data_IF_422694199059
#
_entry.id   IF_422694199059
#
_cell.length_a   1.000
_cell.length_b   1.000
_cell.length_c   1.000
_cell.angle_alpha   90.00
_cell.angle_beta   90.00
_cell.angle_gamma   90.00
#
_symmetry.space_group_name_H-M   'P 1'
#
loop_
_entity.id
_entity.type
_entity.pdbx_description
1 polymer ?
#
# COMPACT_ATOMS: atom_id res chain seq x y z
N UNK A 1 -5.44 -13.93 43.63
CA UNK A 1 -5.44 -12.38 43.38
C UNK A 1 -4.17 -12.41 42.71
N UNK A 2 -4.26 -12.00 41.37
CA UNK A 2 -3.40 -11.57 40.26
C UNK A 2 -2.39 -10.51 40.23
N UNK A 3 -0.76 -11.03 40.49
CA UNK A 3 -0.60 -9.92 40.54
C UNK A 3 -0.42 -8.94 39.62
N UNK A 4 -0.13 -7.47 40.09
CA UNK A 4 -0.56 -6.28 39.25
C UNK A 4 0.81 -6.02 38.47
N UNK A 5 0.70 -6.03 37.19
CA UNK A 5 1.82 -5.37 36.42
C UNK A 5 2.10 -3.82 36.62
N UNK A 6 3.51 -3.87 36.86
CA UNK A 6 3.95 -2.14 36.76
C UNK A 6 3.38 -1.92 35.17
N UNK A 7 3.28 -0.88 35.46
CA UNK A 7 3.29 0.21 34.56
C UNK A 7 4.00 0.09 33.19
N UNK A 8 5.48 -0.10 33.48
CA UNK A 8 6.59 -0.81 32.71
C UNK A 8 6.15 -1.66 31.90
N UNK A 9 5.55 -2.57 32.47
CA UNK A 9 5.50 -4.05 32.10
C UNK A 9 4.44 -4.06 31.17
N UNK A 10 3.21 -3.35 31.18
CA UNK A 10 1.85 -3.24 30.14
C UNK A 10 3.25 -2.23 29.24
N UNK A 11 3.73 -1.54 29.31
CA UNK A 11 3.94 -0.53 28.63
C UNK A 11 4.95 -1.57 26.86
N UNK A 12 5.47 -2.82 27.75
CA UNK A 12 6.74 -3.56 27.48
C UNK A 12 5.74 -4.19 26.30
N UNK A 13 4.62 -5.12 26.86
CA UNK A 13 3.77 -5.69 25.86
C UNK A 13 2.69 -4.74 25.10
N UNK A 14 2.23 -3.66 25.13
CA UNK A 14 1.60 -3.09 24.20
C UNK A 14 2.84 -2.84 23.23
N UNK A 15 4.40 -2.78 23.22
CA UNK A 15 4.98 -2.34 22.42
C UNK A 15 5.34 -4.01 21.81
N UNK A 16 4.96 -4.87 22.13
CA UNK A 16 5.43 -6.57 22.17
C UNK A 16 4.30 -6.77 20.57
N UNK A 17 2.88 -6.34 21.21
CA UNK A 17 2.16 -6.44 20.70
C UNK A 17 1.21 -5.38 19.13
N UNK A 18 2.27 -4.38 19.14
CA UNK A 18 2.46 -3.28 18.00
C UNK A 18 3.50 -2.56 18.38
N UNK A 19 4.28 -3.02 17.10
CA UNK A 19 5.56 -2.69 17.24
C UNK A 19 5.58 -1.39 16.95
N UNK A 20 5.98 0.07 17.15
CA UNK A 20 6.52 1.01 16.56
C UNK A 20 7.83 0.61 16.15
N UNK A 21 8.66 0.77 15.18
CA UNK A 21 9.76 0.73 14.50
C UNK A 21 10.61 0.51 15.54
N UNK A 22 11.74 -0.39 15.92
CA UNK A 22 12.39 -0.42 16.95
C UNK A 22 13.46 0.50 16.87
N UNK A 23 13.56 1.19 16.13
CA UNK A 23 14.49 2.90 15.94
C UNK A 23 13.65 3.73 16.47
N UNK A 24 11.93 3.89 16.07
CA UNK A 24 11.59 4.83 17.12
C UNK A 24 11.84 4.59 18.92
N UNK A 25 12.27 3.36 19.07
CA UNK A 25 12.11 2.80 20.65
C UNK A 25 13.78 2.79 21.02
N UNK A 26 14.85 3.21 19.99
CA UNK A 26 15.96 3.02 20.50
C UNK A 26 16.46 4.72 20.75
N UNK A 27 15.52 5.87 20.47
CA UNK A 27 15.66 7.22 20.65
C UNK A 27 15.02 8.06 22.32
N UNK A 28 13.95 6.44 22.61
CA UNK A 28 13.40 6.91 24.02
C UNK A 28 14.21 7.05 24.89
N UNK A 29 14.35 8.46 25.63
CA UNK A 29 15.70 8.24 27.05
C UNK A 29 14.41 8.33 28.34
N UNK A 30 13.40 7.94 28.46
CA UNK A 30 12.63 8.57 29.32
C UNK A 30 10.81 7.47 28.56
N UNK A 31 10.75 7.09 30.22
CA UNK A 31 9.24 6.42 30.19
C UNK A 31 8.10 7.53 29.31
N UNK A 32 8.12 8.80 29.50
CA UNK A 32 7.43 9.50 28.84
C UNK A 32 7.64 9.91 27.47
N UNK A 33 8.79 9.43 26.31
CA UNK A 33 9.28 9.43 25.53
C UNK A 33 8.67 8.11 24.70
N UNK A 34 8.62 7.53 25.49
CA UNK A 34 7.93 5.69 25.64
C UNK A 34 6.23 6.27 25.23
N UNK A 35 6.03 6.47 26.10
CA UNK A 35 4.75 6.90 25.62
C UNK A 35 4.03 7.38 24.81
N UNK A 36 4.57 8.82 24.65
CA UNK A 36 4.35 9.89 23.24
C UNK A 36 4.57 9.22 21.78
N UNK A 37 5.84 7.95 22.06
CA UNK A 37 6.13 7.21 20.67
C UNK A 37 4.90 6.24 20.30
N UNK A 38 4.16 5.66 21.61
CA UNK A 38 2.75 4.70 21.76
C UNK A 38 1.64 5.49 21.27
N UNK A 39 1.71 6.27 21.78
CA UNK A 39 0.73 7.81 21.28
C UNK A 39 0.35 8.16 20.45
N UNK A 40 1.26 8.06 19.49
CA UNK A 40 1.74 8.95 17.93
C UNK A 40 1.58 7.07 17.44
N UNK A 41 2.23 6.39 17.67
CA UNK A 41 1.73 5.12 16.49
C UNK A 41 0.32 4.67 16.66
N UNK A 42 -0.44 4.77 17.59
CA UNK A 42 -1.79 4.32 17.81
C UNK A 42 -2.95 5.69 17.10
N UNK A 43 -2.28 7.12 17.22
CA UNK A 43 -2.97 7.78 16.84
C UNK A 43 -3.10 7.70 14.84
N UNK A 44 -1.69 7.67 14.69
CA UNK A 44 -1.41 7.06 13.11
C UNK A 44 -2.12 6.15 12.79
N UNK A 45 -1.92 4.91 13.36
CA UNK A 45 -2.76 3.52 12.75
C UNK A 45 -4.51 3.82 12.70
N UNK A 46 -4.95 4.65 14.15
CA UNK A 46 -6.04 4.81 13.71
C UNK A 46 -6.55 5.24 12.60
N UNK A 47 -5.93 6.80 12.29
CA UNK A 47 -5.90 7.39 11.29
C UNK A 47 -6.20 6.68 9.90
N UNK A 48 -5.27 5.58 10.33
CA UNK A 48 -5.04 5.25 8.71
C UNK A 48 -6.20 4.03 8.48
N UNK A 49 -7.03 3.42 9.78
CA UNK A 49 -8.18 2.23 9.39
C UNK A 49 -9.23 3.30 8.78
N UNK A 50 -9.08 4.70 9.58
CA UNK A 50 -10.03 5.28 8.92
C UNK A 50 -9.90 5.97 7.92
N UNK A 51 -8.76 6.33 7.48
CA UNK A 51 -8.32 6.75 5.53
C UNK A 51 -9.18 5.27 4.97
N UNK A 52 -8.66 4.12 5.18
CA UNK A 52 -8.61 2.94 4.86
C UNK A 52 -10.21 2.62 4.41
N UNK A 53 -11.03 2.54 5.45
CA UNK A 53 -12.73 2.53 5.83
C UNK A 53 -13.29 3.65 4.87
N UNK A 54 -12.66 4.66 4.40
CA UNK A 54 -13.15 5.98 4.01
C UNK A 54 -12.65 5.72 2.74
N UNK A 55 -12.09 4.72 2.03
CA UNK A 55 -11.64 4.67 0.52
C UNK A 55 -12.88 4.47 0.07
N UNK A 56 -13.89 3.57 0.25
CA UNK A 56 -15.31 3.76 -0.40
C UNK A 56 -16.39 4.14 0.12
N UNK A 57 -16.48 5.21 -0.13
CA UNK A 57 -17.44 6.01 0.17
C UNK A 57 -19.66 5.61 -0.31
N UNK A 58 -19.66 5.29 0.23
CA UNK A 58 -21.27 4.28 -0.16
C UNK A 58 -22.20 5.71 -0.75
N UNK A 59 -21.89 6.46 0.55
CA UNK A 59 -23.06 7.63 0.60
C UNK A 59 -22.86 8.47 -1.29
N UNK A 60 -21.34 8.73 -1.01
CA UNK A 60 -20.77 8.98 -3.16
C UNK A 60 -21.16 8.46 -3.80
N UNK A 61 -21.26 7.02 -3.90
CA UNK A 61 -21.38 6.27 -4.99
C UNK A 61 -23.04 6.39 -5.31
N UNK A 62 -23.70 6.37 -3.82
CA UNK A 62 -25.13 6.33 -4.42
C UNK A 62 -25.64 7.88 -4.44
N UNK A 63 -24.77 8.61 -4.25
CA UNK A 63 -25.13 9.95 -4.84
C UNK A 63 -24.85 10.50 -6.74
N UNK A 64 -23.77 9.68 -6.57
CA UNK A 64 -23.11 9.82 -8.32
C UNK A 64 -24.14 9.37 -8.72
N UNK A 65 -25.09 7.79 -8.67
CA UNK A 65 -26.17 7.01 -9.19
C UNK A 65 -27.05 7.60 -9.18
N UNK A 66 -27.57 8.39 -8.28
CA UNK A 66 -28.53 9.37 -8.02
C UNK A 66 -28.57 10.52 -9.00
N UNK A 67 -27.51 11.19 -9.02
CA UNK A 67 -26.99 12.02 -10.26
C UNK A 67 -26.97 11.47 -11.79
N UNK A 68 -26.60 10.10 -11.40
CA UNK A 68 -26.17 9.69 -13.29
C UNK A 68 -27.57 9.22 -13.69
N UNK A 69 -28.35 8.90 -12.68
CA UNK A 69 -29.90 8.13 -13.17
C UNK A 69 -30.88 9.63 -13.72
N UNK A 70 -30.70 10.72 -12.79
CA UNK A 70 -31.18 11.96 -13.18
C UNK A 70 -30.98 12.57 -14.38
N UNK A 71 -29.27 12.47 -14.55
CA UNK A 71 -29.06 12.85 -15.79
C UNK A 71 -29.62 12.12 -17.05
N UNK A 72 -30.04 10.74 -17.01
CA UNK A 72 -30.00 10.49 -17.99
C UNK A 72 -31.99 10.30 -18.16
N UNK A 73 -32.50 10.15 -17.35
CA UNK A 73 -34.27 10.92 -17.60
C UNK A 73 -34.22 12.18 -18.26
N UNK A 74 -33.34 13.06 -17.46
CA UNK A 74 -33.57 14.42 -18.67
C UNK A 74 -32.81 14.49 -19.56
N UNK A 75 -32.16 13.51 -20.41
CA UNK A 75 -31.50 13.63 -21.45
C UNK A 75 -32.62 12.95 -22.35
N UNK A 76 -33.53 12.44 -22.38
CA UNK A 76 -34.87 12.16 -23.01
C UNK A 76 -35.59 12.94 -23.25
N UNK A 77 -35.56 13.86 -22.43
CA UNK A 77 -37.10 14.80 -21.90
C UNK A 77 -36.29 16.02 -22.32
N UNK A 78 -35.77 16.67 -21.47
CA UNK A 78 -35.03 18.16 -21.76
C UNK A 78 -33.24 18.47 -21.62
N UNK A 79 -32.71 18.82 -23.12
CA UNK A 79 -31.36 19.08 -22.59
C UNK A 79 -30.95 20.25 -21.89
N UNK A 80 -31.64 21.05 -21.35
CA UNK A 80 -31.09 22.22 -20.41
C UNK A 80 -30.97 21.55 -19.32
N UNK A 81 -32.08 20.74 -18.79
CA UNK A 81 -31.97 19.72 -17.51
C UNK A 81 -30.76 18.92 -17.19
N UNK A 82 -30.62 18.22 -18.37
CA UNK A 82 -29.51 16.97 -18.61
C UNK A 82 -28.11 18.17 -18.58
N UNK A 83 -28.06 19.35 -19.20
CA UNK A 83 -26.94 20.19 -19.08
C UNK A 83 -26.45 20.30 -17.67
N UNK A 84 -27.54 20.48 -16.69
CA UNK A 84 -27.19 20.91 -15.23
C UNK A 84 -27.11 19.80 -14.77
N UNK A 85 -27.66 18.70 -14.63
CA UNK A 85 -27.52 17.76 -14.41
C UNK A 85 -25.76 16.83 -14.69
N UNK A 86 -25.29 16.95 -15.66
CA UNK A 86 -24.03 16.76 -16.17
C UNK A 86 -23.44 17.58 -15.58
N UNK A 87 -23.17 19.23 -15.16
CA UNK A 87 -22.57 19.79 -14.08
C UNK A 87 -22.75 19.32 -13.04
N UNK A 88 -23.68 19.07 -12.32
CA UNK A 88 -23.78 18.98 -10.97
C UNK A 88 -23.23 17.49 -10.78
N UNK A 89 -22.97 16.33 -11.50
CA UNK A 89 -22.51 15.51 -11.52
C UNK A 89 -20.95 15.11 -11.88
N UNK A 90 -20.61 15.98 -12.38
CA UNK A 90 -18.95 16.77 -12.96
C UNK A 90 -17.93 17.54 -11.51
N UNK A 91 -19.26 18.16 -11.37
CA UNK A 91 -18.78 18.68 -9.65
C UNK A 91 -18.82 18.11 -8.37
N UNK A 92 -19.52 17.28 -8.51
CA UNK A 92 -19.56 16.17 -7.29
C UNK A 92 -18.01 15.10 -7.49
N UNK A 93 -18.20 14.50 -9.10
CA UNK A 93 -16.92 13.75 -9.05
C UNK A 93 -15.57 14.46 -8.76
N UNK A 94 -15.54 15.54 -8.95
CA UNK A 94 -14.36 16.40 -8.89
C UNK A 94 -14.12 16.53 -7.06
N UNK A 95 -15.15 17.18 -6.25
CA UNK A 95 -14.70 16.82 -5.00
C UNK A 95 -14.70 15.23 -4.22
N UNK A 96 -14.89 14.45 -5.21
CA UNK A 96 -14.27 13.11 -4.87
C UNK A 96 -13.28 12.52 -5.17
N UNK A 97 -12.73 13.26 -6.56
CA UNK A 97 -11.48 13.14 -6.78
C UNK A 97 -10.62 14.01 -6.06
N UNK A 98 -11.02 15.01 -5.42
CA UNK A 98 -9.78 15.64 -4.43
C UNK A 98 -10.05 14.94 -3.26
N UNK A 99 -11.26 14.27 -2.95
CA UNK A 99 -10.90 13.52 -1.27
C UNK A 99 -10.07 12.16 -1.23
N UNK A 100 -10.58 12.08 -2.50
CA UNK A 100 -9.17 10.29 -3.04
C UNK A 100 -8.05 11.12 -3.04
N UNK A 101 -7.59 11.92 -3.39
CA UNK A 101 -6.48 12.41 -3.68
C UNK A 101 -5.45 12.71 -2.33
N UNK A 102 -6.77 13.20 -1.46
CA UNK A 102 -6.22 13.70 0.24
C UNK A 102 -6.09 11.83 0.90
N UNK A 103 -6.59 11.34 0.91
CA UNK A 103 -6.49 9.86 1.10
C UNK A 103 -5.49 9.17 0.92
N UNK A 104 -5.18 9.55 -0.31
CA UNK A 104 -3.72 8.79 -1.10
C UNK A 104 -2.83 9.64 -0.28
N UNK A 105 -2.59 10.74 0.62
CA UNK A 105 -1.69 11.15 1.05
C UNK A 105 -1.42 10.77 2.40
N UNK A 106 -2.53 10.13 3.06
CA UNK A 106 -2.49 9.62 4.55
C UNK A 106 -2.53 8.14 4.18
N UNK A 107 -2.86 7.59 3.54
CA UNK A 107 -2.56 5.95 2.89
C UNK A 107 -0.91 6.02 2.62
N UNK A 108 -0.28 7.18 1.75
CA UNK A 108 1.40 7.42 1.76
C UNK A 108 2.15 7.42 2.94
N UNK A 109 1.91 8.23 4.10
CA UNK A 109 1.89 8.24 5.32
C UNK A 109 1.86 7.10 6.26
N UNK A 110 1.09 6.13 6.29
CA UNK A 110 1.44 4.78 6.71
C UNK A 110 2.46 4.11 6.07
N UNK A 111 3.08 3.83 5.07
CA UNK A 111 4.05 3.33 4.77
C UNK A 111 5.41 3.94 5.18
N UNK A 112 5.27 5.42 5.14
CA UNK A 112 6.63 5.94 5.63
C UNK A 112 7.41 5.75 6.74
N UNK A 113 6.22 5.53 7.67
CA UNK A 113 6.10 5.84 8.85
C UNK A 113 5.95 4.90 9.97
N UNK A 114 5.19 3.97 9.56
CA UNK A 114 5.03 2.32 10.36
C UNK A 114 6.49 2.02 10.19
N UNK A 115 7.56 1.75 8.92
CA UNK A 115 8.64 1.45 9.43
C UNK A 115 9.20 1.90 8.17
N UNK A 116 9.97 3.20 8.53
CA UNK A 116 11.21 3.52 7.41
C UNK A 116 12.33 3.23 7.35
N UNK A 117 12.59 1.86 7.76
CA UNK A 117 14.31 0.84 7.40
C UNK A 117 13.08 0.40 5.91
N UNK A 118 12.22 -0.58 6.06
CA UNK A 118 11.33 -1.19 4.75
C UNK A 118 11.40 0.08 3.71
N UNK A 119 10.55 1.34 4.16
CA UNK A 119 10.29 1.89 3.42
C UNK A 119 11.50 3.19 1.99
N UNK A 120 12.59 2.66 2.87
CA UNK A 120 13.86 3.39 2.46
C UNK A 120 13.86 2.62 1.26
N UNK A 121 13.78 1.40 0.88
CA UNK A 121 13.87 0.31 -0.33
C UNK A 121 13.23 0.91 -1.53
N UNK A 122 12.10 1.70 -1.64
CA UNK A 122 11.41 2.40 -1.98
C UNK A 122 11.40 3.65 -2.34
N UNK A 123 11.91 4.34 -1.23
CA UNK A 123 12.37 5.77 -1.48
C UNK A 123 13.79 5.82 -2.06
N UNK A 124 14.84 4.99 -2.14
CA UNK A 124 15.99 4.74 -2.52
C UNK A 124 15.75 5.26 -3.95
N UNK A 125 14.69 4.60 -4.64
CA UNK A 125 14.66 4.22 -6.44
C UNK A 125 15.09 5.57 -6.82
N UNK A 126 15.78 6.09 -7.80
CA UNK A 126 16.02 7.23 -8.23
C UNK A 126 15.25 6.89 -9.62
N UNK A 127 14.78 8.21 -10.23
CA UNK A 127 14.57 7.97 -11.36
C UNK A 127 15.49 8.03 -12.02
N UNK A 128 15.14 7.37 -13.82
CA UNK A 128 15.82 7.20 -14.48
C UNK A 128 15.37 7.01 -15.97
N UNK A 129 15.69 7.68 -17.04
CA UNK A 129 15.42 7.47 -18.30
C UNK A 129 16.55 6.88 -19.64
N UNK A 130 16.71 6.36 -19.83
CA UNK A 130 17.14 5.64 -20.88
C UNK A 130 17.34 5.53 -22.18
N UNK A 131 17.70 5.54 -23.13
CA UNK A 131 17.66 6.44 -24.96
C UNK A 131 17.11 5.47 -25.78
N UNK A 132 16.70 4.28 -24.99
CA UNK A 132 16.26 3.17 -25.44
C UNK A 132 14.33 3.30 -25.37
N UNK A 133 14.04 3.39 -26.30
CA UNK A 133 12.64 3.27 -26.50
C UNK A 133 11.59 2.52 -27.45
N UNK A 134 10.46 2.15 -27.14
CA UNK A 134 9.59 1.42 -28.12
C UNK A 134 9.51 2.03 -29.98
N UNK A 135 9.94 1.74 -31.03
CA UNK A 135 9.99 1.91 -31.78
C UNK A 135 8.96 1.48 -32.66
N UNK A 136 8.16 2.03 -33.73
CA UNK A 136 7.20 1.44 -34.59
C UNK A 136 8.18 0.75 -36.28
N UNK A 137 8.08 -0.62 -36.14
CA UNK A 137 8.93 -1.10 -36.89
C UNK A 137 8.97 -0.41 -38.22
N UNK A 138 10.27 -0.70 -39.07
CA UNK A 138 10.75 0.46 -39.98
C UNK A 138 9.87 0.61 -40.98
N UNK A 139 9.20 -0.71 -41.55
CA UNK A 139 8.28 -0.45 -42.94
C UNK A 139 6.99 0.06 -42.60
N UNK A 140 6.98 0.26 -41.34
CA UNK A 140 5.80 1.37 -40.93
C UNK A 140 5.57 2.73 -40.42
N UNK A 141 6.95 3.22 -40.49
CA UNK A 141 7.07 4.41 -39.98
C UNK A 141 6.81 5.12 -40.85
N UNK A 142 6.84 4.95 -42.49
CA UNK A 142 6.32 6.13 -43.26
C UNK A 142 4.43 6.09 -43.63
N UNK A 143 4.32 5.11 -43.12
CA UNK A 143 2.70 4.93 -42.93
C UNK A 143 1.68 5.69 -42.02
N UNK A 144 0.39 6.06 -42.14
CA UNK A 144 -0.29 6.99 -40.82
C UNK A 144 -0.16 6.41 -39.48
N UNK A 145 -0.09 7.45 -38.96
CA UNK A 145 -0.44 6.78 -37.39
C UNK A 145 -1.57 5.58 -36.83
N UNK A 146 -2.14 5.37 -37.45
CA UNK A 146 -3.31 4.32 -37.78
C UNK A 146 -2.94 3.15 -38.13
N UNK A 147 -1.91 3.30 -39.13
CA UNK A 147 -1.57 1.95 -39.44
C UNK A 147 0.15 1.84 -38.42
N UNK A 148 0.66 2.41 -38.60
CA UNK A 148 1.63 2.52 -37.26
C UNK A 148 1.19 1.59 -35.77
N UNK A 149 0.27 2.06 -35.39
CA UNK A 149 -0.77 1.46 -34.02
C UNK A 149 -1.06 0.21 -34.31
N UNK A 150 -1.68 -0.15 -35.32
CA UNK A 150 -2.12 -1.30 -35.85
C UNK A 150 -0.98 -2.03 -35.77
N UNK A 151 0.09 -2.10 -36.39
CA UNK A 151 0.84 -2.72 -36.53
C UNK A 151 1.91 -3.13 -34.79
N UNK A 152 2.02 -2.23 -34.28
CA UNK A 152 2.24 -2.30 -32.93
C UNK A 152 1.23 -2.93 -31.68
N UNK A 153 -0.09 -2.79 -32.15
CA UNK A 153 -0.93 -3.84 -31.22
C UNK A 153 -1.20 -5.22 -31.77
N UNK A 154 -0.28 -5.51 -33.37
CA UNK A 154 -0.60 -6.70 -33.69
C UNK A 154 0.64 -7.42 -32.73
N UNK A 155 1.78 -6.65 -33.05
CA UNK A 155 3.18 -6.95 -32.26
C UNK A 155 2.97 -6.79 -30.98
N UNK A 156 1.96 -6.13 -29.99
CA UNK A 156 2.01 -6.63 -28.77
C UNK A 156 1.38 -7.62 -28.31
N UNK A 157 0.28 -7.93 -29.27
CA UNK A 157 -0.55 -9.26 -29.22
C UNK A 157 0.47 -10.74 -29.13
N UNK A 158 1.34 -10.36 -30.01
CA UNK A 158 2.38 -11.81 -30.05
C UNK A 158 3.07 -11.73 -29.42
N UNK A 159 3.46 -10.61 -28.18
CA UNK A 159 3.95 -10.60 -27.06
C UNK A 159 3.83 -10.85 -25.52
N UNK A 160 2.55 -10.95 -25.67
CA UNK A 160 1.40 -10.90 -24.76
C UNK A 160 1.95 -12.68 -23.99
N UNK A 161 1.66 -13.13 -24.48
CA UNK A 161 2.02 -14.58 -23.20
C UNK A 161 3.53 -14.60 -23.48
N UNK A 162 4.73 -14.31 -24.33
CA UNK A 162 5.98 -14.20 -23.65
C UNK A 162 5.83 -13.35 -21.97
N UNK A 163 5.48 -12.34 -22.27
CA UNK A 163 5.31 -11.40 -21.01
C UNK A 163 4.62 -11.61 -19.87
N UNK A 164 3.57 -12.52 -19.92
CA UNK A 164 2.77 -12.52 -18.72
C UNK A 164 3.52 -13.96 -18.33
N UNK A 165 3.83 -15.09 -19.28
CA UNK A 165 5.02 -15.93 -18.54
C UNK A 165 6.32 -15.54 -17.71
N UNK A 166 6.96 -14.67 -17.87
CA UNK A 166 7.95 -14.41 -17.52
C UNK A 166 7.42 -13.52 -16.07
N UNK A 167 6.33 -12.56 -15.99
CA UNK A 167 6.04 -12.30 -14.85
C UNK A 167 5.68 -13.11 -13.80
N UNK A 168 4.96 -13.91 -14.72
CA UNK A 168 4.28 -14.86 -13.44
C UNK A 168 5.28 -15.97 -12.92
N UNK A 169 6.18 -16.40 -13.87
CA UNK A 169 7.43 -17.08 -13.37
C UNK A 169 7.77 -16.06 -12.03
N UNK A 170 8.18 -14.98 -12.10
CA UNK A 170 8.59 -13.64 -10.89
C UNK A 170 7.58 -14.23 -9.79
N UNK A 171 6.23 -13.34 -10.10
CA UNK A 171 5.80 -13.51 -9.09
C UNK A 171 5.44 -14.80 -8.19
N UNK A 172 5.59 -15.91 -8.98
CA UNK A 172 5.83 -17.45 -8.85
C UNK A 172 6.55 -18.13 -7.49
N UNK A 173 8.24 -16.93 -8.00
CA UNK A 173 8.91 -17.11 -6.80
C UNK A 173 8.93 -16.50 -5.46
N UNK A 174 8.41 -15.22 -5.67
CA UNK A 174 7.88 -14.27 -4.45
C UNK A 174 6.80 -15.24 -3.83
N UNK A 175 5.97 -15.72 -4.34
CA UNK A 175 4.93 -16.26 -3.57
C UNK A 175 4.87 -17.63 -2.93
N UNK A 176 5.91 -18.20 -3.30
CA UNK A 176 6.46 -19.61 -2.88
C UNK A 176 7.50 -19.51 -1.96
N UNK A 177 8.60 -18.31 -2.16
CA UNK A 177 9.29 -18.00 -0.68
C UNK A 177 9.00 -18.27 0.74
N UNK A 178 9.64 -18.47 1.07
CA UNK A 178 9.77 -18.52 2.92
C UNK A 178 10.39 -17.33 3.26
N UNK A 179 11.36 -16.96 2.82
CA UNK A 179 12.34 -16.10 3.48
C UNK A 179 12.72 -15.47 2.51
N UNK A 180 13.07 -13.49 2.77
CA UNK A 180 13.81 -12.58 1.79
C UNK A 180 15.08 -13.64 0.75
N UNK A 181 15.87 -14.04 2.14
CA UNK A 181 16.97 -15.14 1.61
C UNK A 181 16.93 -15.90 0.37
N UNK A 182 15.15 -16.02 0.49
CA UNK A 182 15.36 -17.78 -0.77
C UNK A 182 15.19 -16.77 -1.99
N UNK A 183 14.57 -15.92 -1.96
CA UNK A 183 14.27 -14.77 -3.06
C UNK A 183 15.32 -14.44 -3.75
N UNK A 184 16.58 -13.86 -2.74
CA UNK A 184 17.62 -13.33 -3.31
C UNK A 184 18.31 -14.35 -3.43
N UNK A 185 18.57 -15.70 -3.33
CA UNK A 185 19.50 -16.92 -3.52
C UNK A 185 18.89 -16.98 -4.94
N UNK A 186 17.35 -17.37 -5.44
CA UNK A 186 17.02 -17.74 -6.86
C UNK A 186 16.95 -16.63 -7.66
N UNK A 187 17.22 -15.50 -7.34
CA UNK A 187 18.35 -14.57 -8.51
C UNK A 187 19.29 -14.46 -8.65
N UNK A 188 20.09 -14.66 -7.62
CA UNK A 188 21.44 -14.55 -8.08
C UNK A 188 22.21 -13.30 -7.24
N UNK A 189 21.27 -12.99 -6.31
CA UNK A 189 21.94 -11.68 -5.52
C UNK A 189 22.97 -12.40 -4.60
N UNK A 190 24.27 -11.37 -5.02
CA UNK A 190 25.42 -11.59 -3.98
C UNK A 190 25.67 -10.84 -2.89
N UNK A 191 25.89 -11.43 -1.42
CA UNK A 191 26.20 -11.84 -0.71
C UNK A 191 25.93 -9.96 0.07
N UNK A 192 26.74 -8.99 -0.51
CA UNK A 192 26.70 -7.98 -0.14
C UNK A 192 25.39 -7.46 -0.30
N UNK A 193 24.84 -7.62 -1.47
CA UNK A 193 23.29 -7.23 -2.32
C UNK A 193 22.16 -7.47 -1.40
N UNK A 194 22.11 -8.76 -0.86
CA UNK A 194 21.57 -9.91 0.34
C UNK A 194 21.67 -9.27 1.69
N UNK A 195 22.62 -8.28 2.06
CA UNK A 195 22.72 -7.74 3.35
C UNK A 195 21.84 -6.79 3.40
N UNK A 196 22.25 -5.95 2.32
CA UNK A 196 20.91 -4.43 2.12
C UNK A 196 19.31 -5.03 2.54
N UNK A 197 19.06 -5.72 2.03
CA UNK A 197 17.75 -6.57 2.54
C UNK A 197 17.70 -7.14 3.80
N UNK A 198 18.26 -7.92 4.05
CA UNK A 198 18.09 -9.17 5.37
C UNK A 198 18.86 -8.10 6.93
N UNK A 199 19.54 -7.68 6.98
CA UNK A 199 20.24 -7.01 7.98
C UNK A 199 19.48 -6.17 8.93
N UNK A 200 18.43 -6.01 8.32
CA UNK A 200 17.23 -4.93 9.69
C UNK A 200 16.07 -5.90 9.27
N UNK A 201 15.87 -6.64 8.31
CA UNK A 201 14.53 -7.15 8.24
C UNK A 201 13.90 -8.74 7.70
N UNK A 202 13.99 -9.44 8.23
CA UNK A 202 14.41 -11.33 7.97
C UNK A 202 12.89 -11.24 7.73
N UNK A 203 11.84 -11.42 7.95
CA UNK A 203 10.56 -11.23 7.95
C UNK A 203 9.89 -11.14 6.21
N UNK A 204 8.97 -11.31 5.62
CA UNK A 204 8.82 -11.54 4.68
C UNK A 204 7.34 -11.16 4.50
N UNK A 205 6.84 -11.18 5.75
CA UNK A 205 5.84 -10.95 5.72
C UNK A 205 5.36 -10.37 7.35
N UNK A 206 5.82 -8.76 7.75
CA UNK A 206 5.68 -8.76 9.01
C UNK A 206 4.19 -8.46 9.55
N UNK A 207 3.12 -8.55 10.35
CA UNK A 207 2.01 -8.64 10.78
C UNK A 207 1.40 -7.41 10.99
N UNK A 208 2.13 -6.14 11.20
CA UNK A 208 1.53 -4.71 11.01
C UNK A 208 1.65 -4.43 9.45
N UNK A 209 2.16 -5.22 8.35
CA UNK A 209 1.39 -4.51 6.94
C UNK A 209 0.62 -5.63 6.61
N UNK A 210 0.30 -6.64 7.08
CA UNK A 210 -0.45 -7.44 6.67
C UNK A 210 -1.92 -6.78 6.89
N UNK A 211 -2.59 -7.14 5.65
CA UNK A 211 -4.06 -6.77 5.56
C UNK A 211 -4.78 -8.12 5.70
N UNK A 212 -5.71 -8.19 6.50
CA UNK A 212 -6.60 -9.38 6.55
C UNK A 212 -7.52 -9.99 5.56
N UNK A 213 -6.44 -10.43 4.16
CA UNK A 213 -6.89 -11.25 3.58
C UNK A 213 -6.31 -12.42 3.67
N UNK A 214 -6.90 -13.73 3.56
CA UNK A 214 -6.78 -14.68 3.45
C UNK A 214 -5.87 -15.07 2.14
N UNK A 215 -5.54 -14.47 1.72
CA UNK A 215 -4.43 -14.26 0.44
C UNK A 215 -3.25 -14.87 0.87
N UNK A 216 -2.48 -16.08 0.87
CA UNK A 216 -1.11 -16.61 1.10
C UNK A 216 -0.38 -16.10 -0.02
N UNK A 217 -0.51 -14.80 -0.79
CA UNK A 217 0.06 -14.03 -1.57
C UNK A 217 0.66 -12.73 -0.95
N UNK A 218 2.63 -13.00 -1.62
CA UNK A 218 3.01 -11.52 -0.99
C UNK A 218 2.64 -10.81 -2.60
N UNK A 219 2.81 -11.04 -3.61
CA UNK A 219 2.72 -10.17 -4.62
C UNK A 219 1.68 -10.63 -5.16
N UNK A 220 0.59 -9.56 -5.64
CA UNK A 220 -0.43 -10.50 -7.05
C UNK A 220 0.10 -9.30 -7.95
N UNK A 221 -1.13 -10.11 -9.45
CA UNK A 221 -0.68 -9.27 -10.77
C UNK A 221 -1.98 -8.74 -11.48
N UNK A 222 -2.33 -7.69 -11.76
CA UNK A 222 -3.01 -7.74 -12.26
C UNK A 222 -2.63 -7.11 -13.97
N UNK A 223 -2.78 -8.37 -14.86
CA UNK A 223 -2.49 -7.20 -16.04
C UNK A 223 -3.60 -6.65 -16.97
N UNK A 224 -3.12 -5.51 -17.56
CA UNK A 224 -4.19 -4.38 -17.79
C UNK A 224 -4.28 -4.94 -19.62
N UNK A 225 -5.90 -4.40 -19.77
CA UNK A 225 -6.17 -5.21 -21.48
C UNK A 225 -5.26 -4.12 -22.17
N UNK A 226 -5.23 -4.79 -23.66
CA UNK A 226 -4.49 -4.07 -24.89
C UNK A 226 -5.04 -2.70 -24.93
N UNK A 227 -4.25 -1.44 -24.70
CA UNK A 227 -4.71 -0.44 -24.92
C UNK A 227 -5.86 0.05 -26.18
N UNK A 228 -6.78 0.50 -26.07
CA UNK A 228 -7.82 0.69 -26.99
C UNK A 228 -6.93 1.36 -28.77
N UNK A 229 -7.31 1.28 -29.57
CA UNK A 229 -6.47 1.78 -31.03
C UNK A 229 -6.42 3.11 -31.06
N UNK A 230 -8.33 3.80 -30.44
CA UNK A 230 -8.24 5.28 -30.24
C UNK A 230 -7.25 5.63 -29.73
N UNK A 231 -7.31 5.57 -28.16
CA UNK A 231 -6.41 5.92 -27.13
C UNK A 231 -4.82 5.80 -27.52
N UNK A 232 -4.46 4.58 -28.81
CA UNK A 232 -3.22 4.88 -28.50
C UNK A 232 -2.55 5.75 -30.02
N UNK A 233 -4.00 6.04 -30.77
CA UNK A 233 -3.14 7.16 -31.67
C UNK A 233 -3.50 8.48 -31.49
N UNK A 234 -4.47 8.77 -30.55
CA UNK A 234 -4.12 9.97 -29.66
C UNK A 234 -2.87 10.30 -29.25
N UNK A 235 -2.47 9.44 -28.35
CA UNK A 235 -0.88 9.43 -27.50
C UNK A 235 0.17 9.41 -28.40
N UNK A 236 0.12 9.10 -29.66
CA UNK A 236 0.92 8.85 -31.06
C UNK A 236 1.32 10.28 -31.51
N UNK A 237 -0.50 10.95 -31.64
CA UNK A 237 -0.19 12.00 -32.36
C UNK A 237 0.18 13.36 -31.56
N UNK A 238 0.37 12.94 -30.40
CA UNK A 238 0.62 13.97 -29.37
C UNK A 238 2.43 13.95 -29.19
N UNK A 239 2.88 12.76 -30.16
CA UNK A 239 4.13 12.59 -30.26
C UNK A 239 4.82 11.55 -29.03
N UNK A 240 3.82 11.12 -28.66
CA UNK A 240 4.58 9.93 -27.09
C UNK A 240 4.49 8.65 -27.75
N UNK A 241 5.34 7.77 -27.35
CA UNK A 241 5.79 6.52 -27.30
C UNK A 241 5.01 5.61 -26.73
N UNK A 242 4.46 4.67 -27.50
CA UNK A 242 3.43 3.68 -26.91
C UNK A 242 4.12 2.37 -26.29
N UNK A 243 4.61 2.35 -24.75
CA UNK A 243 5.10 1.91 -23.74
C UNK A 243 4.37 1.12 -23.47
N UNK A 244 3.33 1.06 -22.96
CA UNK A 244 1.89 0.55 -22.24
C UNK A 244 1.26 -0.44 -23.43
N UNK A 245 1.30 -0.95 -24.41
CA UNK A 245 0.82 -1.81 -24.95
C UNK A 245 0.69 -2.94 -24.20
N UNK A 246 1.58 -4.01 -23.62
CA UNK A 246 1.42 -5.12 -22.52
C UNK A 246 2.07 -4.59 -21.47
N UNK A 247 0.79 -4.41 -20.36
CA UNK A 247 1.47 -4.20 -19.24
C UNK A 247 0.69 -4.72 -17.93
N UNK A 248 1.49 -4.36 -16.72
CA UNK A 248 0.95 -5.21 -15.60
C UNK A 248 0.82 -4.43 -14.44
N UNK A 249 0.29 -4.55 -13.33
CA UNK A 249 0.36 -4.00 -12.06
C UNK A 249 0.32 -5.02 -11.06
N UNK A 250 1.69 -4.44 -10.36
CA UNK A 250 2.11 -5.55 -9.45
C UNK A 250 1.98 -4.95 -7.99
N UNK A 251 0.87 -5.78 -6.95
CA UNK A 251 0.11 -5.52 -6.01
C UNK A 251 0.94 -5.72 -4.36
N UNK A 252 1.40 -4.94 -3.63
CA UNK A 252 2.42 -5.36 -2.64
C UNK A 252 1.64 -4.74 -1.13
N UNK A 253 2.21 -5.15 -0.31
CA UNK A 253 1.52 -4.54 1.09
C UNK A 253 2.75 -4.24 1.73
N UNK A 254 3.73 -4.84 1.29
CA UNK A 254 5.09 -4.48 2.05
C UNK A 254 5.92 -3.49 1.28
N UNK A 255 6.49 -2.72 1.77
CA UNK A 255 7.97 -1.57 0.89
C UNK A 255 8.43 -2.59 0.49
N UNK A 256 9.50 -2.83 1.53
CA UNK A 256 10.13 -4.04 1.76
C UNK A 256 10.47 -4.67 0.47
N UNK A 257 9.65 -5.58 0.26
CA UNK A 257 9.21 -6.49 -0.78
C UNK A 257 9.11 -5.79 -2.40
N UNK A 258 8.05 -4.71 -2.07
CA UNK A 258 8.15 -4.34 -3.55
C UNK A 258 9.76 -3.23 -3.61
N UNK A 259 10.61 -3.35 -3.26
CA UNK A 259 12.09 -2.53 -3.73
C UNK A 259 13.14 -3.73 -3.79
N UNK A 260 12.41 -5.33 -3.01
CA UNK A 260 13.46 -6.28 -3.64
C UNK A 260 12.55 -6.26 -5.16
N UNK A 261 11.36 -6.70 -5.23
CA UNK A 261 11.01 -6.82 -6.70
C UNK A 261 11.22 -6.02 -7.97
N UNK A 262 11.54 -4.61 -7.28
CA UNK A 262 12.16 -3.56 -8.27
C UNK A 262 13.83 -4.36 -8.65
N UNK A 263 14.69 -4.76 -7.61
CA UNK A 263 15.75 -4.96 -8.26
C UNK A 263 15.90 -6.50 -8.82
N UNK A 264 14.95 -7.14 -8.31
CA UNK A 264 14.43 -8.28 -8.68
C UNK A 264 14.31 -8.13 -10.62
N UNK A 265 13.49 -7.46 -10.80
CA UNK A 265 12.97 -7.01 -12.44
C UNK A 265 14.36 -6.12 -12.76
N UNK A 266 14.89 -5.35 -12.27
CA UNK A 266 16.38 -5.04 -13.15
C UNK A 266 17.32 -5.90 -13.03
N UNK A 267 17.15 -7.04 -12.37
CA UNK A 267 18.44 -8.40 -13.33
C UNK A 267 17.52 -9.44 -14.02
N UNK A 268 16.31 -9.67 -14.31
CA UNK A 268 15.33 -10.19 -15.02
C UNK A 268 15.36 -9.45 -16.40
N UNK A 269 15.18 -8.09 -16.33
CA UNK A 269 15.17 -7.22 -17.63
C UNK A 269 15.91 -6.16 -17.66
N UNK A 270 16.11 -5.92 -18.76
CA UNK A 270 16.81 -4.40 -19.29
C UNK A 270 15.71 -3.35 -18.86
N UNK A 271 15.95 -2.76 -17.90
CA UNK A 271 15.01 -1.65 -17.04
C UNK A 271 15.53 -0.60 -18.08
N UNK A 272 14.25 -0.14 -18.87
CA UNK A 272 14.78 1.62 -19.96
C UNK A 272 14.34 2.70 -18.95
N UNK A 273 13.62 2.62 -18.30
CA UNK A 273 13.47 3.88 -17.55
C UNK A 273 12.74 3.14 -16.18
N UNK A 274 12.47 4.67 -15.33
CA UNK A 274 11.98 3.89 -13.83
C UNK A 274 11.49 5.49 -13.74
N UNK A 275 10.46 5.95 -12.94
CA UNK A 275 9.20 6.66 -12.39
C UNK A 275 8.91 6.40 -10.76
N UNK A 276 9.47 6.88 -10.22
CA UNK A 276 9.17 6.82 -8.81
C UNK A 276 8.14 7.96 -8.28
N UNK A 277 6.91 7.56 -8.44
CA UNK A 277 5.58 8.22 -7.79
C UNK A 277 6.01 8.45 -7.07
N UNK A 278 6.25 7.63 -5.84
CA UNK A 278 6.25 8.11 -4.30
C UNK A 278 7.12 9.16 -3.85
N UNK A 279 8.04 9.61 -4.68
CA UNK A 279 8.50 10.69 -4.42
C UNK A 279 8.00 12.05 -4.75
N UNK A 280 6.75 12.48 -5.28
CA UNK A 280 5.62 13.30 -6.16
C UNK A 280 5.71 14.56 -4.98
N UNK A 281 6.27 15.54 -5.25
CA UNK A 281 6.32 16.74 -4.17
C UNK A 281 4.50 17.31 -4.50
N UNK A 282 4.08 17.13 -5.04
CA UNK A 282 2.70 17.31 -5.64
C UNK A 282 1.60 16.42 -5.81
N UNK A 283 0.58 16.04 -5.36
CA UNK A 283 -0.48 15.30 -5.77
C UNK A 283 -0.67 15.56 -7.34
N UNK A 284 -0.29 14.84 -8.32
CA UNK A 284 -0.80 14.86 -9.68
C UNK A 284 -1.48 13.42 -10.08
N UNK A 285 -0.98 12.06 -9.53
CA UNK A 285 -1.10 10.80 -9.77
C UNK A 285 -1.53 9.87 -8.76
N UNK A 286 -1.84 8.68 -8.83
CA UNK A 286 -1.62 7.74 -7.75
C UNK A 286 -0.14 7.30 -7.89
N UNK A 287 0.52 7.19 -6.34
CA UNK A 287 2.07 6.92 -6.30
C UNK A 287 1.88 5.79 -6.71
N UNK A 288 3.05 4.90 -7.41
CA UNK A 288 3.43 4.02 -7.92
C UNK A 288 5.15 4.05 -8.40
N UNK A 289 5.87 2.94 -8.14
CA UNK A 289 6.78 2.81 -8.98
C UNK A 289 6.88 2.35 -10.56
N UNK A 290 6.74 3.18 -11.38
CA UNK A 290 6.15 2.98 -12.81
C UNK A 290 7.88 2.38 -13.44
N UNK A 291 7.94 1.73 -13.93
CA UNK A 291 8.82 1.07 -14.63
C UNK A 291 8.60 0.72 -16.19
N UNK A 292 9.35 1.07 -16.89
CA UNK A 292 9.62 0.50 -18.63
C UNK A 292 11.26 -0.31 -18.25
N UNK A 293 10.23 -1.55 -19.09
CA UNK A 293 11.49 -2.88 -19.31
C UNK A 293 11.33 -3.68 -20.53
N UNK A 294 12.72 -3.80 -21.31
CA UNK A 294 12.61 -4.63 -22.35
C UNK A 294 12.70 -6.12 -22.18
N UNK A 295 12.12 -6.50 -22.91
CA UNK A 295 11.66 -7.80 -22.87
C UNK A 295 12.92 -8.42 -23.25
N UNK A 296 13.09 -9.56 -22.84
CA UNK A 296 14.74 -10.41 -23.34
C UNK A 296 14.15 -10.69 -25.66
N UNK A 297 14.94 -10.20 -25.55
CA UNK A 297 14.64 -10.42 -27.26
C UNK A 297 15.18 -11.64 -27.85
N UNK A 298 14.05 -12.44 -28.70
CA UNK A 298 14.90 -13.98 -29.11
C UNK A 298 15.63 -13.55 -30.41
N UNK A 299 15.48 -12.22 -30.98
CA UNK A 299 16.06 -12.17 -32.05
C UNK A 299 17.01 -11.16 -31.61
N UNK A 300 18.60 -11.09 -31.66
CA UNK A 300 19.05 -9.73 -31.93
C UNK A 300 19.05 -8.89 -32.43
N UNK A 301 18.76 -9.09 -34.00
CA UNK A 301 18.24 -8.07 -34.81
C UNK A 301 16.98 -7.06 -34.71
N UNK A 302 16.30 -7.52 -33.82
CA UNK A 302 15.23 -6.63 -33.82
C UNK A 302 15.04 -6.09 -32.43
N UNK A 303 14.50 -4.92 -32.69
CA UNK A 303 13.90 -3.82 -32.07
C UNK A 303 13.52 -4.20 -30.57
N UNK A 304 13.94 -3.86 -29.53
CA UNK A 304 13.64 -4.06 -28.03
C UNK A 304 11.66 -4.08 -27.76
N UNK A 305 11.54 -4.71 -27.56
CA UNK A 305 10.00 -4.35 -27.17
C UNK A 305 9.82 -4.26 -25.92
N UNK A 306 9.24 -2.71 -25.33
CA UNK A 306 9.08 -2.26 -24.22
C UNK A 306 7.45 -2.53 -23.89
N UNK A 307 7.36 -3.53 -22.36
CA UNK A 307 6.57 -3.30 -21.20
C UNK A 307 6.46 -2.16 -20.29
N UNK A 308 5.74 -2.10 -19.70
CA UNK A 308 5.16 -1.15 -18.50
C UNK A 308 4.69 -2.23 -17.45
N UNK A 309 5.70 -1.97 -16.35
CA UNK A 309 5.63 -3.13 -14.98
C UNK A 309 5.47 -2.02 -14.00
N UNK A 310 3.86 -1.45 -13.37
CA UNK A 310 3.54 -0.95 -12.56
C UNK A 310 3.62 -1.81 -10.73
N UNK A 311 4.67 -1.03 -9.81
CA UNK A 311 4.64 -1.61 -8.68
C UNK A 311 3.91 -0.69 -7.70
N UNK A 312 2.96 -1.20 -6.52
CA UNK A 312 1.94 -0.56 -6.43
C UNK A 312 1.72 -0.84 -5.21
N UNK A 313 1.03 -0.18 -3.75
CA UNK A 313 0.60 -0.61 -2.34
C UNK A 313 -0.60 -1.10 -2.85
N UNK A 314 -1.27 -2.22 -2.01
CA UNK A 314 -2.70 -2.62 -2.32
C UNK A 314 -3.61 -1.60 -1.43
N UNK A 315 -3.59 -0.61 -1.10
CA UNK A 315 -4.16 0.94 -0.70
C UNK A 315 -4.26 1.60 -1.70
N UNK A 316 -3.03 1.67 -2.34
CA UNK A 316 -3.24 2.73 -3.27
C UNK A 316 -3.75 2.69 -4.74
N UNK A 317 -3.51 1.16 -4.51
CA UNK A 317 -4.31 0.52 -6.26
C UNK A 317 -6.03 0.38 -5.38
N UNK A 318 -6.51 0.28 -4.44
CA UNK A 318 -7.59 0.56 -4.25
C UNK A 318 -8.61 1.55 -4.31
N UNK A 319 -7.63 2.91 -3.56
CA UNK A 319 -8.29 4.11 -3.84
C UNK A 319 -7.84 4.50 -5.60
N UNK A 320 -7.18 4.33 -6.32
CA UNK A 320 -7.13 4.55 -7.57
C UNK A 320 -7.95 3.41 -8.10
N UNK A 321 -8.62 2.43 -7.98
CA UNK A 321 -9.84 1.68 -8.42
C UNK A 321 -10.73 3.02 -8.28
N UNK A 322 -11.27 3.43 -7.22
CA UNK A 322 -12.58 4.31 -6.73
C UNK A 322 -12.26 5.51 -7.68
N UNK A 323 -10.66 6.24 -7.44
CA UNK A 323 -10.29 7.55 -8.27
C UNK A 323 -10.71 7.48 -9.58
N UNK A 324 -10.36 5.91 -10.28
CA UNK A 324 -10.96 6.00 -12.22
C UNK A 324 -11.86 6.45 -12.52
N UNK A 325 -13.10 6.06 -11.53
CA UNK A 325 -14.61 5.93 -11.68
C UNK A 325 -15.18 7.47 -12.11
N UNK A 326 -14.71 8.12 -10.78
CA UNK A 326 -14.71 9.37 -10.55
C UNK A 326 -14.21 10.44 -11.72
N UNK A 327 -12.89 9.82 -12.39
CA UNK A 327 -12.32 10.64 -13.13
C UNK A 327 -12.54 10.39 -14.73
N UNK A 328 -13.40 9.13 -15.05
CA UNK A 328 -14.10 9.02 -16.49
C UNK A 328 -15.56 10.30 -15.89
N UNK A 329 -15.84 10.48 -15.16
CA UNK A 329 -16.85 11.20 -15.20
C UNK A 329 -16.33 12.70 -15.54
N UNK A 330 -15.32 12.95 -14.99
CA UNK A 330 -14.32 14.53 -14.72
C UNK A 330 -14.13 14.74 -16.24
N UNK A 331 -13.37 13.54 -16.73
CA UNK A 331 -12.91 13.91 -18.37
C UNK A 331 -13.68 13.67 -19.03
N UNK A 332 -14.97 12.92 -19.00
CA UNK A 332 -16.23 12.69 -20.22
C UNK A 332 -16.41 14.10 -20.49
N UNK A 333 -16.49 14.65 -21.83
CA UNK A 333 -16.73 15.71 -22.74
C UNK A 333 -18.27 16.30 -22.79
N UNK A 334 -18.71 14.98 -22.98
CA UNK A 334 -20.71 14.58 -23.47
C UNK A 334 -21.25 13.74 -22.23
N UNK A 335 -22.89 13.99 -22.35
CA UNK A 335 -23.43 13.25 -21.55
C UNK A 335 -23.40 11.98 -21.87
N UNK A 336 -23.47 11.80 -22.93
CA UNK A 336 -23.62 10.65 -23.95
C UNK A 336 -22.28 9.73 -23.53
N UNK A 337 -21.30 9.81 -23.38
CA UNK A 337 -19.48 9.41 -22.66
C UNK A 337 -19.78 8.89 -21.27
N UNK A 338 -20.94 9.74 -20.49
CA UNK A 338 -20.94 9.29 -19.01
C UNK A 338 -22.00 8.01 -18.98
N UNK A 339 -23.16 8.46 -20.16
CA UNK A 339 -24.51 7.33 -19.61
C UNK A 339 -24.01 5.99 -20.12
N UNK A 340 -22.84 5.88 -21.31
CA UNK A 340 -22.36 4.79 -22.05
C UNK A 340 -21.92 4.10 -21.18
N UNK A 341 -21.16 4.72 -20.13
CA UNK A 341 -20.43 4.07 -18.79
C UNK A 341 -20.23 4.50 -17.70
N UNK A 342 -21.43 4.14 -17.33
CA UNK A 342 -21.86 4.46 -15.79
C UNK A 342 -21.02 4.07 -15.19
N UNK A 343 -20.62 4.70 -13.44
CA UNK A 343 -19.22 5.06 -12.97
C UNK A 343 -19.38 3.94 -11.66
N UNK A 344 -20.80 3.55 -11.68
CA UNK A 344 -21.38 2.44 -10.46
C UNK A 344 -22.56 2.15 -11.51
N UNK A 345 -23.06 0.51 -11.42
CA UNK A 345 -23.93 -0.03 -12.28
C UNK A 345 -24.90 -0.23 -10.47
N UNK A 346 -26.54 0.28 -10.19
CA UNK A 346 -27.07 -0.14 -9.56
C UNK A 346 -27.23 -2.03 -9.26
N UNK A 347 -27.54 -2.16 -8.55
CA UNK A 347 -27.66 -4.00 -8.21
C UNK A 347 -27.09 -4.61 -8.78
N UNK A 348 -25.79 -4.43 -9.42
CA UNK A 348 -24.47 -5.58 -9.58
C UNK A 348 -24.03 -5.10 -8.15
N UNK A 349 -24.15 -5.73 -7.35
CA UNK A 349 -23.05 -5.84 -6.49
C UNK A 349 -21.86 -6.27 -7.05
N UNK A 350 -21.07 -5.73 -7.21
CA UNK A 350 -19.53 -5.66 -7.52
C UNK A 350 -19.49 -6.47 -6.21
N UNK A 351 -19.03 -7.67 -6.62
CA UNK A 351 -18.28 -8.10 -5.15
C UNK A 351 -17.39 -8.30 -4.72
N UNK A 352 -17.30 -7.11 -4.18
CA UNK A 352 -16.55 -6.53 -3.31
C UNK A 352 -16.28 -7.60 -2.06
N UNK A 353 -15.54 -8.83 -2.28
CA UNK A 353 -15.64 -9.83 -1.03
C UNK A 353 -15.16 -8.72 0.26
N UNK A 354 -15.04 -7.59 -0.02
CA UNK A 354 -14.78 -6.77 1.15
C UNK A 354 -16.11 -5.87 1.91
N UNK A 355 -17.38 -6.08 1.45
CA UNK A 355 -18.44 -5.43 1.99
C UNK A 355 -18.56 -6.22 3.36
N UNK A 356 -18.91 -7.72 2.85
CA UNK A 356 -19.29 -8.18 4.38
C UNK A 356 -17.85 -8.08 5.34
N UNK A 357 -16.77 -8.14 4.95
CA UNK A 357 -15.30 -7.73 5.48
C UNK A 357 -15.03 -6.39 5.80
N UNK A 358 -15.30 -5.24 5.38
CA UNK A 358 -15.20 -3.96 5.76
C UNK A 358 -16.37 -4.19 6.67
N UNK A 359 -17.58 -4.30 6.76
CA UNK A 359 -18.95 -4.32 7.69
C UNK A 359 -18.22 -4.71 8.89
N UNK A 360 -17.63 -6.09 9.09
CA UNK A 360 -17.42 -7.38 10.02
C UNK A 360 -16.02 -6.45 10.49
N UNK A 361 -15.03 -5.89 9.84
CA UNK A 361 -13.81 -5.29 10.08
C UNK A 361 -14.08 -3.89 10.86
N UNK A 362 -14.86 -2.66 10.69
CA UNK A 362 -15.61 -1.55 11.32
C UNK A 362 -16.12 -2.13 12.81
N UNK A 363 -16.95 -2.94 12.90
CA UNK A 363 -17.71 -3.67 13.49
C UNK A 363 -17.32 -4.46 14.60
N UNK A 364 -15.88 -4.92 14.41
CA UNK A 364 -14.49 -5.47 14.86
C UNK A 364 -13.65 -4.25 15.80
N UNK A 365 -13.53 -3.26 15.17
CA UNK A 365 -12.77 -1.74 15.13
C UNK A 365 -13.49 -1.20 15.91
N UNK A 366 -15.13 -0.71 16.40
CA UNK A 366 -15.83 -0.07 17.35
C UNK A 366 -15.88 -1.27 18.42
N UNK A 367 -15.75 -2.04 18.07
CA UNK A 367 -15.64 -3.27 19.58
C UNK A 367 -14.70 -3.48 20.01
N UNK A 368 -13.57 -3.21 19.94
CA UNK A 368 -12.28 -3.75 19.97
C UNK A 368 -11.71 -2.13 20.58
N UNK A 369 -12.13 -0.93 19.89
CA UNK A 369 -12.07 0.61 20.34
C UNK A 369 -12.98 0.81 21.90
N UNK A 370 -14.34 0.01 21.54
CA UNK A 370 -14.39 0.58 22.78
C UNK A 370 -14.29 -0.53 23.75
N UNK A 371 -13.98 -1.75 24.26
CA UNK A 371 -12.94 -2.86 24.65
C UNK A 371 -12.02 -1.65 25.72
N UNK A 372 -10.63 -0.73 24.29
CA UNK A 372 -9.60 -0.07 24.36
C UNK A 372 -10.00 0.73 25.66
N UNK A 373 -10.60 1.37 25.56
CA UNK A 373 -11.51 2.32 26.29
C UNK A 373 -12.34 2.42 27.57
N UNK A 374 -12.68 1.28 27.83
CA UNK A 374 -13.27 0.18 29.51
C UNK A 374 -11.82 -0.08 29.77
N UNK A 375 -10.77 -0.36 29.45
CA UNK A 375 -9.46 -0.40 30.14
C UNK A 375 -8.70 0.53 30.10
N UNK A 376 -8.47 1.53 29.42
CA UNK A 376 -7.97 2.84 29.81
C UNK A 376 -8.73 3.50 30.90
N UNK A 377 -10.14 3.12 30.89
CA UNK A 377 -10.53 4.26 31.97
C UNK A 377 -10.73 3.19 33.39
N UNK A 378 -10.06 1.98 33.24
CA UNK A 378 -9.74 1.04 34.28
C UNK A 378 -8.68 1.67 35.07
N UNK A 379 -7.84 1.75 34.03
CA UNK A 379 -6.20 1.92 34.42
C UNK A 379 -6.07 3.46 35.00
N UNK A 380 -6.94 3.94 34.24
CA UNK A 380 -7.36 5.44 34.93
C UNK A 380 -7.12 5.70 36.42
N UNK A 381 -8.73 5.24 36.55
CA UNK A 381 -9.00 4.46 37.93
C UNK A 381 -8.08 3.64 39.04
N UNK A 382 -7.55 2.74 38.57
CA UNK A 382 -6.46 2.54 39.88
C UNK A 382 -5.27 3.41 39.73
N UNK A 383 -4.70 4.08 39.03
CA UNK A 383 -3.92 5.19 38.91
C UNK A 383 -4.38 6.00 40.01
N UNK A 384 -5.26 6.47 39.75
CA UNK A 384 -5.94 7.73 40.96
C UNK A 384 -6.02 7.20 42.04
N UNK A 385 -6.23 5.95 42.20
CA UNK A 385 -6.23 5.13 43.74
C UNK A 385 -4.93 5.10 43.66
N UNK A 386 -3.63 4.65 43.51
CA UNK A 386 -2.82 5.06 43.53
C UNK A 386 -2.16 6.29 44.02
N UNK A 387 -2.60 7.45 43.60
CA UNK A 387 -2.22 8.96 43.51
C UNK A 387 -2.53 9.53 45.08
N UNK A 388 -3.84 8.81 45.31
CA UNK A 388 -4.40 8.88 46.99
C UNK A 388 -3.68 8.43 47.89
N UNK A 389 -3.31 6.93 47.62
CA UNK A 389 -2.46 6.19 48.29
C UNK A 389 -0.81 6.74 49.08
N UNK A 390 -0.44 7.48 48.07
CA UNK A 390 0.97 7.97 47.78
C UNK A 390 1.14 9.37 48.60
N UNK A 391 -0.07 9.68 48.29
CA UNK A 391 -0.71 11.29 48.93
C UNK A 391 -1.14 11.00 50.39
N UNK A 392 -1.22 9.86 50.84
CA UNK A 392 -2.10 9.36 52.43
C UNK A 392 -0.24 9.36 52.90
N UNK A 393 0.75 8.27 51.94
CA UNK A 393 1.62 8.24 52.59
C UNK A 393 2.97 9.55 53.04
N UNK A 394 2.79 9.99 52.13
CA UNK A 394 3.49 11.41 52.27
C UNK A 394 3.12 12.03 53.32
N UNK A 395 1.55 12.37 53.93
CA UNK A 395 1.11 13.23 54.73
C UNK A 395 1.64 12.19 56.27
N UNK A 396 1.58 11.08 56.21
CA UNK A 396 1.74 10.29 57.64
C UNK A 396 3.16 10.22 57.78
N UNK A 397 4.28 10.96 56.95
CA UNK A 397 5.57 11.26 57.63
C UNK A 397 6.89 9.75 57.78
N UNK A 398 5.90 8.63 57.24
CA UNK A 398 6.21 7.32 56.74
C UNK A 398 7.43 7.19 55.87
N UNK A 399 8.44 6.36 56.31
CA UNK A 399 9.61 5.95 55.16
C UNK A 399 9.06 5.26 54.39
N UNK A 400 9.19 5.51 52.99
CA UNK A 400 9.04 4.84 51.84
C UNK A 400 9.30 3.47 51.88
N UNK A 401 8.68 1.89 52.07
CA UNK A 401 9.48 0.66 51.93
C UNK A 401 9.93 0.70 50.65
N UNK A 402 11.58 -0.17 50.47
CA UNK A 402 11.74 -0.08 49.67
C UNK A 402 11.35 -1.21 49.00
N UNK A 403 11.20 -1.15 47.32
CA UNK A 403 10.58 -1.98 46.37
C UNK A 403 11.29 -3.25 46.60
N UNK A 404 10.49 -4.43 46.35
CA UNK A 404 11.14 -5.85 46.86
C UNK A 404 11.69 -5.96 45.57
N UNK A 405 13.13 -6.58 45.43
CA UNK A 405 13.82 -6.95 44.72
C UNK A 405 13.18 -8.05 43.67
N UNK A 406 13.48 -7.56 42.24
CA UNK A 406 12.57 -7.95 41.19
C UNK A 406 12.48 -9.78 41.21
N UNK A 407 13.40 -10.35 41.30
CA UNK A 407 13.58 -12.11 41.92
C UNK A 407 12.95 -12.44 42.57
N UNK A 408 11.96 -11.94 43.71
CA UNK A 408 11.30 -12.46 44.53
C UNK A 408 9.76 -12.41 44.23
N UNK A 409 9.62 -11.72 43.62
CA UNK A 409 7.91 -12.13 42.71
C UNK A 409 7.47 -12.30 41.69
N UNK A 410 8.60 -13.19 40.90
CA UNK A 410 8.86 -13.33 39.42
C UNK A 410 8.37 -14.95 39.78
N UNK A 411 7.30 -15.67 38.72
CA UNK A 411 6.96 -16.67 38.37
C UNK A 411 8.21 -17.58 38.28
N UNK A 412 8.82 -18.85 38.47
CA UNK A 412 9.73 -19.46 38.02
C UNK A 412 9.24 -19.90 36.55
N UNK A 413 8.63 -19.77 35.98
CA UNK A 413 8.28 -19.62 34.07
C UNK A 413 9.51 -18.11 33.59
N UNK A 414 8.69 -17.01 33.85
CA UNK A 414 9.33 -16.24 34.12
C UNK A 414 10.68 -15.81 34.33
N UNK A 415 11.40 -16.19 35.24
CA UNK A 415 12.64 -16.32 35.21
C UNK A 415 13.09 -17.18 34.94
N UNK A 416 12.96 -18.53 34.39
CA UNK A 416 13.46 -19.34 33.20
C UNK A 416 13.70 -18.58 32.22
N UNK A 417 12.45 -17.31 31.53
CA UNK A 417 12.26 -17.06 30.32
C UNK A 417 13.78 -16.03 30.16
N UNK A 418 13.64 -14.90 30.94
CA UNK A 418 15.02 -14.40 31.60
C UNK A 418 16.26 -15.06 31.68
N UNK A 419 16.56 -15.96 32.06
CA UNK A 419 17.75 -16.75 31.82
C UNK A 419 18.20 -17.01 30.56
N UNK A 420 16.99 -18.08 30.13
CA UNK A 420 17.19 -17.99 28.43
C UNK A 420 17.44 -16.77 27.85
N UNK A 421 16.87 -15.84 27.62
CA UNK A 421 17.38 -14.89 27.25
C UNK A 421 18.51 -14.20 27.41
N UNK A 422 19.01 -13.73 28.73
CA UNK A 422 20.82 -13.59 28.91
C UNK A 422 21.58 -14.76 28.30
N UNK A 423 21.05 -15.79 28.63
CA UNK A 423 22.46 -17.24 28.10
C UNK A 423 22.02 -17.28 26.85
N UNK A 424 21.24 -16.74 25.71
CA UNK A 424 21.47 -16.70 24.45
C UNK A 424 22.12 -15.42 24.35
N UNK A 425 22.19 -14.29 24.46
CA UNK A 425 22.75 -13.32 24.67
C UNK A 425 24.30 -13.12 24.75
N UNK A 426 24.22 -14.07 25.93
CA UNK A 426 25.92 -14.29 26.52
C UNK A 426 26.62 -15.36 25.17
N UNK A 427 25.54 -16.02 24.31
CA UNK A 427 26.34 -17.10 23.38
C UNK A 427 26.71 -16.54 21.90
N UNK A 428 25.57 -15.24 21.86
CA UNK A 428 25.67 -14.26 20.42
C UNK A 428 27.02 -13.24 20.57
N UNK A 429 27.66 -13.29 22.23
CA UNK A 429 28.79 -12.13 22.32
C UNK A 429 29.84 -12.97 22.55
N UNK A 430 30.29 -14.73 22.87
CA UNK A 430 31.56 -15.64 21.97
C UNK A 430 31.18 -15.96 21.17
#
# INVERSE_FOLDING_TARGET
MLAKKTPCCQLIIDLLETPPSVQALKGCQTEADLQAAIDEYRTTHAENEIALGNIVDMDARKKTIDLQQALFEAYEDDLLSATEHMSNLKIHATQQTDRLGRTIKTVMNKYSTTDPGRYAHVADIVNFKSDIDQVTPQKYQSQSIERQVEALLLKAAWKEELFQTMIHGVIDTFNKATSIKDICSSYGFEEEEMKLFTERNTELRPQMLYLEDDSKSIVRAKFGPPKSADRAVVKMEDGSTLRDLNRVSLEFEDPLVLGLMYRVIQKQFKVTSVKNKFLQTKYTQPPDLHINAALPNFDPSSDPWIVEIQLLFRDILTVKKELHKFYGIVRAETSEEVLANPAFIAGVREKVEGDAAIKTVREAAEKEKKKRDEEILALKKELAKWKELLKEQQGAGAALPAPPLLEQVMSPAQRRSIRRSMSEKAREED
#
